data_IF_884280224511
#
_entry.id   IF_884280224511
#
_cell.length_a   1.000
_cell.length_b   1.000
_cell.length_c   1.000
_cell.angle_alpha   90.00
_cell.angle_beta   90.00
_cell.angle_gamma   90.00
#
_symmetry.space_group_name_H-M   'P 1'
#
loop_
_entity.id
_entity.type
_entity.pdbx_description
1 polymer ?
#
# COMPACT_ATOMS: atom_id res chain seq x y z
N UNK A 1 8.30 -5.90 53.74
CA UNK A 1 7.06 -6.35 52.58
C UNK A 1 7.24 -6.36 51.31
N UNK A 2 7.98 -7.62 50.73
CA UNK A 2 8.01 -7.58 48.94
C UNK A 2 7.07 -7.34 48.23
N UNK A 3 6.68 -6.05 47.67
CA UNK A 3 5.87 -6.10 46.30
C UNK A 3 6.14 -7.21 44.87
N UNK A 4 5.75 -7.73 44.95
CA UNK A 4 4.97 -8.99 43.79
C UNK A 4 4.97 -7.90 42.70
N UNK A 5 6.04 -7.91 41.70
CA UNK A 5 6.14 -7.49 40.58
C UNK A 5 5.39 -8.77 39.60
N UNK A 6 3.99 -8.30 39.16
CA UNK A 6 3.25 -9.19 38.42
C UNK A 6 3.60 -8.80 36.88
N UNK A 7 4.41 -9.82 36.49
CA UNK A 7 4.78 -10.47 35.19
C UNK A 7 3.69 -10.75 34.68
N UNK A 8 2.94 -9.91 33.95
CA UNK A 8 2.64 -10.11 32.12
C UNK A 8 3.49 -9.34 31.14
N UNK A 9 3.60 -10.25 30.61
CA UNK A 9 5.26 -9.66 29.23
C UNK A 9 4.86 -9.24 27.98
N UNK A 10 3.62 -7.79 28.21
CA UNK A 10 4.05 -7.30 27.52
C UNK A 10 4.49 -5.98 27.27
N UNK A 11 5.62 -5.81 26.64
CA UNK A 11 6.65 -5.07 26.75
C UNK A 11 5.96 -3.62 26.43
N UNK A 12 6.28 -2.72 26.96
CA UNK A 12 6.22 -0.91 26.99
C UNK A 12 5.22 -0.69 26.22
N UNK A 13 4.06 -0.33 25.58
CA UNK A 13 3.46 0.10 24.68
C UNK A 13 4.06 1.16 23.50
N UNK A 14 4.47 1.06 22.68
CA UNK A 14 4.56 2.19 21.60
C UNK A 14 3.23 3.20 21.75
N UNK A 15 3.84 4.55 22.10
CA UNK A 15 2.85 5.83 22.07
C UNK A 15 2.10 5.96 20.79
N UNK A 16 1.12 6.33 21.27
CA UNK A 16 0.25 6.58 19.92
C UNK A 16 -0.42 7.19 19.97
N UNK A 17 -0.88 8.25 18.25
CA UNK A 17 -1.28 9.56 18.25
C UNK A 17 -0.69 10.21 16.87
N UNK A 18 -1.36 11.29 16.33
CA UNK A 18 -0.67 11.84 15.54
C UNK A 18 -0.19 14.01 15.98
N UNK A 19 -0.47 14.01 17.04
CA UNK A 19 0.04 15.47 17.30
C UNK A 19 1.97 15.26 17.98
N UNK A 20 2.06 16.72 17.53
CA UNK A 20 3.96 16.48 17.85
C UNK A 20 4.22 16.15 19.41
N UNK A 21 3.41 16.16 20.44
CA UNK A 21 3.74 15.61 21.65
C UNK A 21 3.42 14.01 21.61
N UNK A 22 3.28 13.79 20.75
CA UNK A 22 3.32 12.47 20.62
C UNK A 22 4.41 11.79 19.93
N UNK A 23 4.66 12.46 18.93
CA UNK A 23 5.81 12.35 18.39
C UNK A 23 7.31 12.44 19.54
N UNK A 24 6.91 13.23 19.94
CA UNK A 24 8.09 13.16 20.79
C UNK A 24 8.47 12.67 22.34
N UNK A 25 6.82 12.10 22.53
CA UNK A 25 6.99 10.56 23.33
C UNK A 25 7.81 9.74 22.47
N UNK A 26 7.29 9.13 21.01
CA UNK A 26 7.95 7.63 20.80
C UNK A 26 9.45 7.56 20.96
N UNK A 27 9.74 9.51 20.57
CA UNK A 27 11.32 9.18 20.48
C UNK A 27 12.08 9.26 21.78
N UNK A 28 11.83 9.56 22.68
CA UNK A 28 11.97 9.30 24.09
C UNK A 28 11.84 8.10 24.21
N UNK A 29 10.65 7.22 23.97
CA UNK A 29 10.56 5.88 23.84
C UNK A 29 12.06 4.85 23.46
N UNK A 30 11.92 5.51 22.12
CA UNK A 30 13.34 4.77 21.17
C UNK A 30 14.33 4.85 21.87
N UNK A 31 14.37 6.39 22.93
CA UNK A 31 15.48 6.27 23.44
C UNK A 31 16.05 5.38 24.30
N UNK A 32 15.03 5.88 25.20
CA UNK A 32 14.84 4.07 26.41
C UNK A 32 14.79 3.12 26.36
N UNK A 33 14.25 2.79 25.30
CA UNK A 33 14.00 0.88 25.19
C UNK A 33 14.84 0.16 23.70
N UNK A 34 15.28 1.30 22.89
CA UNK A 34 16.40 0.81 21.93
C UNK A 34 17.86 1.42 21.81
N UNK A 35 17.91 2.27 22.83
CA UNK A 35 18.98 3.61 22.85
C UNK A 35 19.21 3.86 21.07
N UNK A 36 17.84 4.05 20.54
CA UNK A 36 18.08 5.02 19.89
C UNK A 36 17.83 6.46 19.48
N UNK A 37 18.73 7.73 19.41
CA UNK A 37 18.47 8.58 19.27
C UNK A 37 18.49 9.55 17.87
N UNK A 38 17.66 10.21 17.75
CA UNK A 38 16.91 10.53 15.83
C UNK A 38 17.38 12.08 15.57
N UNK A 39 18.28 12.48 15.30
CA UNK A 39 18.18 13.26 14.78
C UNK A 39 17.39 14.30 14.01
N UNK A 40 17.15 15.67 14.75
CA UNK A 40 16.31 16.47 14.21
C UNK A 40 16.20 17.05 12.91
N UNK A 41 16.26 17.50 11.86
CA UNK A 41 16.23 17.75 10.91
C UNK A 41 15.32 18.21 10.10
N UNK A 42 14.62 18.08 10.25
CA UNK A 42 13.09 18.35 9.75
C UNK A 42 12.07 19.38 10.30
N UNK A 43 11.63 20.49 9.32
CA UNK A 43 10.66 21.52 10.13
C UNK A 43 9.04 20.84 9.80
N UNK A 44 9.10 19.63 9.32
CA UNK A 44 7.73 19.65 8.86
C UNK A 44 6.90 18.87 10.76
N UNK A 45 5.35 19.49 10.88
CA UNK A 45 4.49 19.19 11.96
C UNK A 45 4.36 17.74 11.22
N UNK A 46 4.17 16.91 13.02
CA UNK A 46 3.56 15.66 13.16
C UNK A 46 2.18 15.64 12.41
N UNK A 47 1.38 16.31 13.08
CA UNK A 47 0.07 16.46 12.51
C UNK A 47 -0.04 16.76 10.98
N UNK A 48 0.62 17.37 10.05
CA UNK A 48 0.45 17.17 8.77
C UNK A 48 0.53 15.84 8.14
N UNK A 49 1.15 14.98 9.08
CA UNK A 49 1.55 13.38 8.11
C UNK A 49 0.28 12.78 8.61
N UNK A 50 -1.09 12.99 9.45
CA UNK A 50 -1.91 12.07 9.88
C UNK A 50 -2.99 11.61 8.48
N UNK A 51 -2.92 10.63 8.49
CA UNK A 51 -3.38 10.31 7.13
C UNK A 51 -2.47 9.19 6.18
N UNK A 52 -1.09 9.93 6.32
CA UNK A 52 0.14 9.26 5.51
C UNK A 52 1.17 8.67 6.01
N UNK A 53 1.46 8.53 7.48
CA UNK A 53 2.06 7.17 8.00
C UNK A 53 1.42 7.54 9.48
N UNK A 54 1.32 6.80 10.41
CA UNK A 54 1.19 6.34 11.79
C UNK A 54 2.41 6.03 12.52
N UNK A 55 2.39 6.54 13.78
CA UNK A 55 3.41 6.10 14.78
C UNK A 55 4.89 6.70 14.36
N UNK A 56 4.37 8.38 13.59
CA UNK A 56 5.45 8.89 13.02
C UNK A 56 7.02 9.06 14.01
N UNK A 57 8.17 9.14 13.90
CA UNK A 57 9.11 9.71 14.89
C UNK A 57 10.43 10.65 14.15
N UNK A 58 10.55 11.18 12.97
CA UNK A 58 10.77 11.40 12.09
C UNK A 58 11.14 11.25 10.79
N UNK A 59 11.98 11.99 9.86
CA UNK A 59 12.24 11.98 8.41
C UNK A 59 13.63 11.15 8.40
N UNK A 60 13.71 10.34 7.16
CA UNK A 60 15.31 10.24 6.65
C UNK A 60 15.10 10.82 5.37
N UNK A 61 16.50 11.36 4.95
CA UNK A 61 16.95 12.03 3.95
C UNK A 61 17.44 10.84 2.85
N UNK A 62 16.68 10.64 1.88
CA UNK A 62 17.11 9.76 0.55
C UNK A 62 17.57 10.70 -0.63
N UNK A 63 18.98 9.68 -0.95
CA UNK A 63 19.40 10.92 -2.12
C UNK A 63 18.87 10.78 -3.66
N UNK A 64 18.34 11.67 -4.40
CA UNK A 64 17.14 11.98 -5.69
C UNK A 64 18.15 11.84 -6.35
N UNK A 65 18.10 10.80 -7.26
CA UNK A 65 18.76 11.31 -8.88
C UNK A 65 17.47 11.57 -10.32
N UNK A 66 17.82 11.88 -11.09
CA UNK A 66 17.31 11.78 -12.27
C UNK A 66 18.02 11.36 -13.09
N UNK A 67 16.72 10.01 -14.05
CA UNK A 67 17.55 9.25 -15.25
C UNK A 67 16.30 9.64 -16.73
N UNK A 68 16.82 9.34 -17.31
CA UNK A 68 16.58 9.66 -18.89
C UNK A 68 17.22 11.09 -19.65
N UNK A 69 16.85 11.12 -20.90
CA UNK A 69 15.36 11.14 -20.96
C UNK A 69 14.73 9.67 -21.65
N UNK A 70 13.69 9.50 -21.07
CA UNK A 70 13.33 8.01 -21.56
C UNK A 70 12.39 8.32 -22.36
N UNK A 71 12.29 7.53 -23.76
CA UNK A 71 11.14 7.55 -24.97
C UNK A 71 10.22 6.72 -24.93
N UNK A 72 8.63 7.17 -24.44
CA UNK A 72 7.75 6.40 -24.68
C UNK A 72 6.78 6.61 -25.91
N UNK A 73 5.87 5.41 -26.00
CA UNK A 73 5.11 5.67 -27.19
C UNK A 73 4.09 4.37 -26.67
N UNK A 74 3.46 5.20 -25.97
CA UNK A 74 1.62 4.48 -25.55
C UNK A 74 0.30 6.05 -25.32
N UNK A 75 -0.08 4.74 -25.32
CA UNK A 75 -1.85 5.65 -25.20
C UNK A 75 -1.88 6.99 -24.74
N UNK A 76 -0.89 7.01 -23.44
CA UNK A 76 -1.83 7.68 -22.50
C UNK A 76 -0.24 8.67 -22.03
N UNK A 77 0.81 7.78 -22.25
CA UNK A 77 2.13 8.63 -22.18
C UNK A 77 2.74 8.67 -23.22
N UNK A 78 2.82 9.32 -23.85
CA UNK A 78 4.05 9.57 -25.63
C UNK A 78 4.82 11.10 -25.95
N UNK A 79 6.13 10.37 -25.71
CA UNK A 79 7.23 11.97 -25.77
C UNK A 79 8.29 11.25 -24.93
N UNK A 80 9.12 12.02 -24.61
CA UNK A 80 10.46 12.10 -23.63
C UNK A 80 9.82 12.50 -21.99
N UNK A 81 10.51 11.65 -21.23
CA UNK A 81 10.17 11.98 -20.05
C UNK A 81 11.76 11.52 -19.17
N UNK A 82 11.96 12.40 -18.11
CA UNK A 82 12.66 12.36 -17.17
C UNK A 82 12.05 11.71 -15.67
N UNK A 83 12.49 11.05 -15.06
CA UNK A 83 12.39 10.36 -14.09
C UNK A 83 12.71 10.63 -12.81
N UNK A 84 12.30 11.08 -11.56
CA UNK A 84 13.04 11.34 -10.23
C UNK A 84 12.87 9.77 -9.54
N UNK A 85 14.81 9.66 -9.17
CA UNK A 85 14.86 8.11 -8.44
C UNK A 85 15.57 8.39 -7.22
N UNK A 86 14.56 7.77 -6.02
CA UNK A 86 15.27 7.47 -4.71
C UNK A 86 15.41 6.89 -4.24
N UNK A 87 17.22 6.70 -4.04
CA UNK A 87 17.71 5.36 -4.23
C UNK A 87 18.79 5.33 -2.72
N UNK A 88 18.93 4.20 -2.23
CA UNK A 88 20.73 4.16 -1.28
C UNK A 88 21.13 3.08 -1.95
N UNK A 89 20.80 1.98 -3.28
CA UNK A 89 21.75 1.15 -3.93
C UNK A 89 23.13 2.13 -4.68
N UNK A 90 23.74 2.23 -4.39
CA UNK A 90 24.72 2.30 -5.93
C UNK A 90 24.84 2.05 -7.03
N UNK A 91 25.12 3.38 -7.95
CA UNK A 91 25.17 3.24 -9.65
C UNK A 91 23.58 2.75 -10.16
N UNK A 92 22.47 2.65 -9.49
CA UNK A 92 21.14 1.98 -9.78
C UNK A 92 20.84 3.23 -10.80
N UNK A 93 21.08 4.49 -10.60
CA UNK A 93 20.62 5.75 -11.78
C UNK A 93 21.41 5.36 -12.89
N UNK A 94 22.87 4.77 -12.72
CA UNK A 94 23.55 4.54 -14.28
C UNK A 94 23.54 3.41 -14.84
N UNK A 95 22.87 2.64 -13.84
CA UNK A 95 22.38 1.31 -14.71
C UNK A 95 20.80 1.91 -15.66
N UNK A 96 19.44 2.57 -15.01
CA UNK A 96 18.50 2.69 -15.49
C UNK A 96 19.37 3.60 -16.95
N UNK A 97 20.02 4.30 -16.53
CA UNK A 97 20.09 5.45 -17.80
C UNK A 97 21.21 4.50 -18.78
N UNK A 98 21.66 3.34 -18.41
CA UNK A 98 22.06 2.74 -19.86
C UNK A 98 20.88 1.96 -20.66
N UNK A 99 20.05 1.56 -19.44
CA UNK A 99 18.38 1.00 -19.83
C UNK A 99 17.87 1.76 -21.09
N UNK A 100 17.95 3.46 -20.72
CA UNK A 100 16.84 3.93 -21.01
C UNK A 100 18.18 4.37 -22.44
N UNK A 101 19.47 4.48 -22.52
CA UNK A 101 19.86 4.12 -23.85
C UNK A 101 19.53 3.08 -24.64
N UNK A 102 19.95 2.50 -24.11
CA UNK A 102 19.70 0.64 -25.21
C UNK A 102 18.19 0.89 -25.45
N UNK A 103 17.23 1.10 -24.94
CA UNK A 103 15.94 1.74 -25.05
C UNK A 103 15.84 2.59 -26.12
N UNK A 104 15.95 3.51 -26.23
CA UNK A 104 16.14 4.49 -27.02
C UNK A 104 16.65 4.39 -28.31
N UNK A 105 17.76 3.76 -28.35
CA UNK A 105 18.05 2.92 -29.72
C UNK A 105 17.85 2.17 -30.57
N UNK A 106 16.89 1.10 -29.60
CA UNK A 106 15.62 0.34 -30.16
C UNK A 106 14.42 0.90 -30.82
N UNK A 107 14.25 1.98 -30.67
CA UNK A 107 13.00 2.68 -31.22
C UNK A 107 11.97 3.71 -29.85
N UNK A 108 12.90 3.29 -28.93
CA UNK A 108 11.79 3.04 -27.73
C UNK A 108 11.03 2.76 -26.84
N UNK A 109 10.22 2.91 -25.62
CA UNK A 109 9.30 1.95 -24.69
C UNK A 109 8.07 1.72 -25.45
N UNK A 110 7.59 0.88 -25.94
CA UNK A 110 6.33 0.65 -26.48
C UNK A 110 5.61 0.29 -25.11
N UNK A 111 4.66 1.11 -25.07
CA UNK A 111 3.71 0.84 -23.60
C UNK A 111 1.85 0.83 -24.05
N UNK A 112 1.47 -1.05 -23.49
CA UNK A 112 0.34 -0.84 -24.02
C UNK A 112 -0.79 -1.12 -22.26
N UNK A 113 -1.65 -0.10 -22.30
CA UNK A 113 -2.22 -0.04 -20.98
C UNK A 113 -3.96 -1.30 -21.52
N UNK A 114 -3.79 -2.35 -21.11
CA UNK A 114 -5.07 -3.16 -20.48
C UNK A 114 -6.61 -2.78 -19.64
N UNK A 115 -5.61 -2.58 -18.47
CA UNK A 115 -6.93 -2.09 -17.68
C UNK A 115 -5.93 -2.12 -16.23
N UNK A 116 -6.42 -1.06 -15.33
CA UNK A 116 -6.13 -0.61 -13.92
C UNK A 116 -7.08 -1.32 -12.90
N UNK A 117 -6.88 -1.96 -12.02
CA UNK A 117 -7.63 -2.94 -11.41
C UNK A 117 -6.38 -3.45 -10.17
N UNK A 118 -7.86 -3.48 -8.81
CA UNK A 118 -7.10 -4.41 -8.30
C UNK A 118 -7.92 -4.84 -6.98
N UNK A 119 -7.65 -6.26 -6.72
CA UNK A 119 -8.31 -7.01 -6.25
C UNK A 119 -8.09 -7.42 -5.03
N UNK A 120 -9.16 -8.32 -3.96
CA UNK A 120 -9.06 -8.70 -2.56
C UNK A 120 -9.96 -9.65 -2.78
N UNK A 121 -9.33 -11.17 -2.62
CA UNK A 121 -9.92 -12.42 -3.03
C UNK A 121 -10.13 -13.35 -1.45
N UNK A 122 -10.99 -12.97 -0.41
CA UNK A 122 -11.68 -13.71 0.71
C UNK A 122 -12.01 -15.54 0.23
N UNK A 123 -11.50 -16.44 1.31
CA UNK A 123 -12.00 -17.61 0.58
C UNK A 123 -12.69 -17.74 1.73
N UNK A 124 -14.02 -18.23 1.44
CA UNK A 124 -14.79 -19.00 2.46
C UNK A 124 -15.12 -20.46 1.80
N UNK A 125 -14.89 -21.11 3.13
CA UNK A 125 -14.56 -22.45 3.65
C UNK A 125 -16.38 -23.17 3.89
N UNK A 126 -16.81 -24.19 3.18
CA UNK A 126 -17.71 -24.86 3.83
C UNK A 126 -18.07 -26.24 4.20
N UNK A 127 -18.94 -26.61 4.95
CA UNK A 127 -18.55 -28.25 5.26
C UNK A 127 -19.28 -29.28 3.93
N UNK A 128 -19.94 -28.55 3.04
CA UNK A 128 -20.45 -29.45 1.67
C UNK A 128 -20.23 -28.25 0.37
N UNK A 129 -20.48 -29.65 -0.29
CA UNK A 129 -20.85 -28.85 -2.09
C UNK A 129 -22.01 -28.06 -1.82
N UNK A 130 -22.90 -28.67 -1.35
CA UNK A 130 -24.23 -27.67 -1.48
C UNK A 130 -24.52 -26.33 -0.61
N UNK A 131 -23.88 -26.13 0.42
CA UNK A 131 -23.54 -24.86 0.62
C UNK A 131 -22.75 -23.86 0.26
N UNK A 132 -21.63 -24.40 -0.55
CA UNK A 132 -20.57 -23.60 -1.41
C UNK A 132 -21.24 -23.20 -2.54
N UNK A 133 -21.98 -24.01 -2.75
CA UNK A 133 -23.15 -23.96 -4.10
C UNK A 133 -24.71 -22.86 -3.91
N UNK A 134 -25.57 -23.18 -2.70
CA UNK A 134 -26.39 -22.05 -2.40
C UNK A 134 -25.60 -20.51 -1.79
N UNK A 135 -24.46 -20.83 -1.72
CA UNK A 135 -23.42 -19.44 -0.92
C UNK A 135 -22.94 -18.46 -2.75
N UNK A 136 -22.77 -19.29 -3.17
CA UNK A 136 -23.00 -18.22 -4.58
C UNK A 136 -23.51 -17.99 -5.50
N UNK A 137 -24.83 -18.90 -5.51
CA UNK A 137 -26.45 -18.53 -6.02
C UNK A 137 -26.47 -17.12 -4.68
N UNK A 138 -26.27 -17.16 -3.13
CA UNK A 138 -26.89 -15.67 -2.95
C UNK A 138 -25.75 -14.69 -3.41
N UNK A 139 -24.33 -14.30 -3.52
CA UNK A 139 -23.65 -13.62 -3.82
C UNK A 139 -24.05 -13.21 -5.41
N UNK A 140 -24.66 -14.00 -6.00
CA UNK A 140 -24.80 -13.03 -7.51
C UNK A 140 -26.44 -12.76 -7.13
N UNK A 141 -27.19 -12.97 -6.68
CA UNK A 141 -28.47 -12.70 -5.84
C UNK A 141 -28.32 -10.67 -4.87
N UNK A 142 -27.28 -11.07 -4.36
CA UNK A 142 -26.96 -10.18 -3.61
C UNK A 142 -25.82 -9.05 -4.29
N UNK A 143 -25.18 -8.87 -5.11
CA UNK A 143 -23.94 -8.84 -5.45
C UNK A 143 -23.94 -7.00 -5.64
N UNK A 144 -25.23 -6.56 -5.72
CA UNK A 144 -25.31 -4.83 -5.17
C UNK A 144 -25.52 -4.34 -4.13
N UNK A 145 -25.97 -5.00 -3.03
CA UNK A 145 -26.07 -5.13 -2.19
C UNK A 145 -24.17 -4.95 -1.03
N UNK A 146 -23.81 -6.19 -2.07
CA UNK A 146 -22.18 -6.42 -1.33
C UNK A 146 -21.14 -4.90 -1.91
N UNK A 147 -21.43 -4.49 -2.97
CA UNK A 147 -20.95 -3.41 -3.85
C UNK A 147 -21.54 -2.04 -2.99
N UNK A 148 -22.59 -1.82 -2.69
CA UNK A 148 -23.31 -1.05 -1.73
C UNK A 148 -22.34 -1.05 -0.26
N UNK A 149 -22.01 -1.93 0.05
CA UNK A 149 -21.45 -2.21 1.54
C UNK A 149 -19.98 -2.01 1.66
N UNK A 150 -19.64 -2.30 0.67
CA UNK A 150 -18.25 -2.53 0.43
C UNK A 150 -17.94 -0.48 -0.45
N UNK A 151 -18.64 -0.29 -0.99
CA UNK A 151 -18.13 1.20 -1.37
C UNK A 151 -18.61 2.33 -0.55
N UNK A 152 -19.19 2.10 0.52
CA UNK A 152 -19.81 2.74 2.15
C UNK A 152 -18.18 2.74 2.73
N UNK A 153 -17.55 2.30 2.56
CA UNK A 153 -16.10 2.26 3.60
C UNK A 153 -15.26 3.09 2.98
N UNK A 154 -15.30 3.56 1.96
CA UNK A 154 -14.07 4.40 1.22
C UNK A 154 -15.11 5.84 0.71
N UNK A 155 -14.56 6.69 0.38
CA UNK A 155 -14.95 8.10 -0.67
C UNK A 155 -13.66 8.14 -1.82
N UNK A 156 -13.46 7.04 -1.90
CA UNK A 156 -12.40 6.76 -3.13
C UNK A 156 -12.70 5.95 -4.18
N UNK A 157 -12.69 4.44 -3.76
CA UNK A 157 -12.86 3.25 -4.03
C UNK A 157 -14.08 2.99 -4.59
N UNK A 158 -14.26 1.65 -5.93
CA UNK A 158 -15.69 1.68 -6.71
C UNK A 158 -15.60 0.15 -7.05
N UNK A 159 -16.38 -0.38 -6.51
CA UNK A 159 -16.89 -2.09 -6.88
C UNK A 159 -16.39 -2.00 -8.22
N UNK A 160 -15.64 -2.59 -8.92
CA UNK A 160 -15.97 -3.06 -10.19
C UNK A 160 -17.03 -3.84 -10.93
N UNK A 161 -16.75 -5.10 -10.15
CA UNK A 161 -16.99 -6.59 -10.28
C UNK A 161 -17.25 -7.75 -9.06
N UNK A 162 -17.87 -8.50 -8.93
CA UNK A 162 -17.30 -9.74 -8.00
C UNK A 162 -16.96 -10.84 -8.30
N UNK A 163 -16.04 -11.53 -9.13
CA UNK A 163 -15.84 -13.15 -9.23
C UNK A 163 -15.80 -13.63 -8.68
N UNK A 164 -16.73 -15.01 -9.18
CA UNK A 164 -16.35 -15.93 -8.20
C UNK A 164 -16.04 -17.10 -8.67
N UNK A 165 -14.73 -17.80 -7.64
CA UNK A 165 -14.44 -18.96 -8.31
C UNK A 165 -14.34 -20.01 -7.04
N UNK A 166 -14.57 -21.43 -7.61
CA UNK A 166 -14.78 -22.38 -6.81
C UNK A 166 -13.93 -23.70 -6.74
N UNK A 167 -13.52 -23.99 -5.86
CA UNK A 167 -12.37 -25.35 -5.61
C UNK A 167 -13.36 -26.34 -4.47
N UNK A 168 -13.89 -26.99 -4.81
CA UNK A 168 -14.12 -28.30 -4.03
C UNK A 168 -15.41 -27.60 -2.88
N UNK A 169 -15.32 -27.53 -1.89
CA UNK A 169 -16.10 -26.66 -0.86
C UNK A 169 -15.82 -25.30 -0.27
N UNK A 170 -14.54 -25.05 -1.13
CA UNK A 170 -13.95 -23.57 -0.95
C UNK A 170 -14.62 -22.33 -1.96
N UNK A 171 -15.04 -21.42 -1.51
CA UNK A 171 -15.65 -20.43 -2.67
C UNK A 171 -14.50 -19.23 -2.46
N UNK A 172 -14.37 -18.41 -3.57
CA UNK A 172 -13.29 -17.66 -3.01
C UNK A 172 -14.30 -16.04 -4.38
N UNK A 173 -14.03 -15.47 -3.49
CA UNK A 173 -14.60 -13.86 -4.34
C UNK A 173 -13.94 -13.04 -4.12
N UNK A 174 -13.62 -12.61 -5.63
CA UNK A 174 -12.55 -11.99 -5.97
C UNK A 174 -13.32 -10.21 -6.43
N UNK A 175 -12.97 -9.58 -4.87
CA UNK A 175 -13.99 -8.23 -5.15
C UNK A 175 -13.09 -7.02 -6.09
N UNK A 176 -12.93 -7.06 -7.21
CA UNK A 176 -11.84 -5.89 -7.87
C UNK A 176 -12.57 -4.83 -8.22
N UNK A 177 -11.89 -3.96 -7.96
CA UNK A 177 -11.82 -2.31 -7.65
C UNK A 177 -11.27 -1.54 -8.35
N UNK A 178 -11.63 -0.25 -8.50
CA UNK A 178 -11.13 0.85 -9.01
C UNK A 178 -10.40 1.50 -8.25
N UNK A 179 -9.37 1.92 -7.74
CA UNK A 179 -8.92 2.36 -6.46
C UNK A 179 -8.63 4.05 -7.35
N UNK A 180 -8.43 4.15 -8.18
CA UNK A 180 -7.89 5.66 -8.93
C UNK A 180 -6.68 5.80 -9.24
N UNK A 181 -6.25 6.63 -8.87
CA UNK A 181 -4.64 6.92 -8.80
C UNK A 181 -3.64 6.20 -7.20
N UNK A 182 -4.76 5.92 -6.52
CA UNK A 182 -3.68 5.56 -5.57
C UNK A 182 -3.57 3.72 -5.22
N UNK A 183 -2.52 3.31 -5.29
CA UNK A 183 -2.10 1.74 -5.01
C UNK A 183 -2.89 1.03 -4.34
N UNK A 184 -3.68 1.75 -3.34
CA UNK A 184 -5.34 1.35 -2.88
C UNK A 184 -5.28 -0.06 -2.09
N UNK A 185 -4.24 -0.39 -1.33
CA UNK A 185 -4.31 -1.86 -0.77
C UNK A 185 -4.95 -1.45 0.25
N UNK A 186 -5.30 -0.33 0.85
CA UNK A 186 -5.94 -0.21 2.39
C UNK A 186 -7.26 -0.01 2.14
N UNK A 187 -7.61 0.49 0.78
CA UNK A 187 -8.97 0.84 0.40
C UNK A 187 -9.49 -0.75 0.33
N UNK A 188 -8.72 -1.94 -0.04
CA UNK A 188 -9.04 -3.21 -0.50
C UNK A 188 -9.16 -3.97 0.81
N UNK A 189 -8.38 -3.84 1.66
CA UNK A 189 -8.78 -4.66 3.08
C UNK A 189 -9.89 -4.25 3.94
#
# INVERSE_FOLDING_TARGET
>A
MTEEKNGNGRGASIPRGYQQEDTEARRSWLKEHAGIELDDTLEDKAEDLQGIIENHVGFMKVPMAIVGPMIVDGKYAKGEFCVPVCTLEGTLAMSMNRGILASALSGGIKVNHFRQELSRAPVFIFDNLKESSDFQVWVTKNEEKIKKVAESTTNHGKVLRIDQYTVQNYVILDLVLDTSNAAGQNMVT
#
